data_IF_189745961862
#
_entry.id   IF_189745961862
#
_cell.length_a   1.000
_cell.length_b   1.000
_cell.length_c   1.000
_cell.angle_alpha   90.00
_cell.angle_beta   90.00
_cell.angle_gamma   90.00
#
_symmetry.space_group_name_H-M   'P 1'
#
loop_
_entity.id
_entity.type
_entity.pdbx_description
1 polymer ?
#
# COMPACT_ATOMS: atom_id res chain seq x y z
N UNK A 1 -24.68 -22.66 3.13
CA UNK A 1 -25.14 -21.14 2.42
C UNK A 1 -24.13 -20.19 3.03
N UNK A 2 -23.26 -20.67 4.45
CA UNK A 2 -22.26 -19.61 4.56
C UNK A 2 -20.81 -19.45 3.75
N UNK A 3 -20.43 -19.97 3.26
CA UNK A 3 -19.47 -19.99 2.14
C UNK A 3 -19.87 -18.97 0.78
N UNK A 4 -20.77 -18.93 0.25
CA UNK A 4 -21.18 -18.47 -1.12
C UNK A 4 -21.49 -16.99 -0.42
N UNK A 5 -22.34 -16.62 0.96
CA UNK A 5 -22.15 -15.26 1.38
C UNK A 5 -21.32 -14.81 2.10
N UNK A 6 -19.97 -15.15 2.43
CA UNK A 6 -18.74 -15.03 2.54
C UNK A 6 -18.30 -14.75 1.26
N UNK A 7 -18.34 -15.25 0.29
CA UNK A 7 -17.82 -14.97 -1.30
C UNK A 7 -18.22 -13.96 -1.68
N UNK A 8 -19.42 -13.04 -1.50
CA UNK A 8 -20.62 -12.30 -2.08
C UNK A 8 -19.91 -10.77 -1.14
N UNK A 9 -19.05 -11.17 -0.04
CA UNK A 9 -18.55 -10.33 1.01
C UNK A 9 -17.04 -9.85 0.61
N UNK A 10 -16.71 -10.59 0.25
CA UNK A 10 -15.42 -9.95 -0.20
C UNK A 10 -15.06 -9.96 -1.50
N UNK A 11 -16.48 -9.62 -2.93
CA UNK A 11 -16.60 -9.41 -4.01
C UNK A 11 -17.02 -8.22 -4.29
N UNK A 12 -17.81 -8.06 -3.29
CA UNK A 12 -18.89 -6.74 -3.49
C UNK A 12 -20.19 -7.28 -3.37
N UNK A 13 -21.18 -6.66 -2.82
CA UNK A 13 -22.62 -6.94 -2.56
C UNK A 13 -23.06 -6.81 -3.84
N UNK A 14 -23.20 -5.69 -4.22
CA UNK A 14 -23.94 -5.09 -5.90
C UNK A 14 -24.11 -6.15 -6.86
N UNK A 15 -23.67 -6.83 -7.12
CA UNK A 15 -23.19 -8.22 -8.44
C UNK A 15 -25.41 -9.14 -8.42
N UNK A 16 -25.62 -8.94 -6.96
CA UNK A 16 -26.81 -9.78 -7.04
C UNK A 16 -28.34 -9.46 -6.25
N UNK A 17 -28.60 -8.77 -6.91
CA UNK A 17 -30.39 -8.17 -7.25
C UNK A 17 -30.64 -8.96 -8.61
N UNK A 18 -31.10 -10.17 -9.05
CA UNK A 18 -31.91 -10.94 -9.51
C UNK A 18 -31.95 -12.35 -9.96
N UNK A 19 -30.78 -13.21 -9.23
CA UNK A 19 -31.31 -14.52 -9.88
C UNK A 19 -32.10 -15.19 -8.60
N UNK A 20 -33.49 -15.71 -9.72
CA UNK A 20 -34.32 -16.02 -8.86
C UNK A 20 -33.91 -17.79 -8.79
N UNK A 21 -34.21 -18.05 -6.92
CA UNK A 21 -34.10 -19.49 -7.29
C UNK A 21 -35.20 -20.61 -8.41
N UNK A 22 -34.17 -21.03 -9.57
CA UNK A 22 -34.97 -21.87 -10.02
C UNK A 22 -33.79 -23.02 -10.09
N UNK A 23 -33.92 -24.20 -10.06
CA UNK A 23 -33.05 -25.29 -9.76
C UNK A 23 -31.68 -25.59 -10.79
N UNK A 24 -30.86 -25.31 -10.71
CA UNK A 24 -29.45 -25.50 -11.53
C UNK A 24 -28.19 -25.78 -10.53
N UNK A 25 -28.02 -27.29 -10.17
CA UNK A 25 -26.52 -27.35 -9.50
C UNK A 25 -25.39 -26.93 -10.21
N UNK A 26 -25.29 -25.87 -10.49
CA UNK A 26 -23.62 -25.66 -11.37
C UNK A 26 -23.12 -24.81 -9.72
N UNK A 27 -21.90 -25.44 -9.23
CA UNK A 27 -21.58 -24.58 -8.32
C UNK A 27 -20.43 -23.58 -9.20
N UNK A 28 -21.13 -21.94 -9.14
CA UNK A 28 -19.89 -21.19 -9.46
C UNK A 28 -18.40 -21.38 -9.63
N UNK A 29 -17.92 -21.04 -10.15
CA UNK A 29 -16.56 -21.44 -10.31
C UNK A 29 -15.85 -20.10 -9.30
N UNK A 30 -15.11 -20.42 -8.55
CA UNK A 30 -14.10 -18.90 -7.88
C UNK A 30 -13.88 -17.85 -9.33
N UNK A 31 -13.16 -18.37 -9.90
CA UNK A 31 -13.09 -17.69 -11.23
C UNK A 31 -14.17 -16.49 -11.57
N UNK A 32 -15.13 -17.34 -11.63
CA UNK A 32 -16.35 -16.88 -12.67
C UNK A 32 -16.98 -15.50 -11.21
N UNK A 33 -16.97 -15.98 -10.43
CA UNK A 33 -17.26 -14.70 -9.19
C UNK A 33 -16.12 -13.87 -9.10
N UNK A 34 -14.90 -13.70 -9.42
CA UNK A 34 -13.77 -12.63 -9.63
C UNK A 34 -14.35 -12.04 -10.90
N UNK A 35 -14.58 -12.85 -12.23
CA UNK A 35 -14.52 -12.26 -13.57
C UNK A 35 -16.17 -11.87 -13.63
N UNK A 36 -17.21 -11.60 -12.55
CA UNK A 36 -18.13 -10.86 -12.74
C UNK A 36 -17.82 -9.62 -11.86
N UNK A 37 -16.31 -9.31 -11.28
CA UNK A 37 -16.59 -7.91 -10.61
C UNK A 37 -15.67 -7.02 -11.64
N UNK A 38 -15.26 -7.64 -12.52
CA UNK A 38 -14.57 -7.07 -13.87
C UNK A 38 -15.39 -5.84 -14.38
N UNK A 39 -14.67 -4.66 -14.50
CA UNK A 39 -14.99 -3.22 -15.66
C UNK A 39 -14.27 -3.29 -16.35
N UNK A 40 -14.31 -2.49 -17.43
CA UNK A 40 -13.82 -2.33 -18.86
C UNK A 40 -12.56 -1.03 -17.70
N UNK A 41 -11.47 -1.17 -18.20
CA UNK A 41 -10.67 -0.16 -18.36
C UNK A 41 -9.78 -0.33 -19.48
N UNK A 42 -8.62 0.78 -19.73
CA UNK A 42 -7.85 1.31 -21.06
C UNK A 42 -6.33 1.03 -20.63
N UNK A 43 -5.81 1.19 -19.73
CA UNK A 43 -4.52 1.97 -19.72
C UNK A 43 -3.77 2.68 -19.54
N UNK A 44 -4.83 3.83 -19.76
CA UNK A 44 -4.49 5.41 -19.58
C UNK A 44 -3.83 5.96 -18.75
N UNK A 45 -3.96 5.22 -17.53
CA UNK A 45 -2.85 5.75 -16.55
C UNK A 45 -1.55 5.84 -16.35
N UNK A 46 -0.96 5.03 -17.80
CA UNK A 46 -0.12 4.30 -17.17
C UNK A 46 0.82 5.32 -17.69
N UNK A 47 2.08 5.73 -17.58
CA UNK A 47 2.97 7.09 -17.29
C UNK A 47 2.04 8.19 -17.24
N UNK A 48 1.12 8.34 -16.79
CA UNK A 48 0.04 9.54 -16.85
C UNK A 48 0.66 10.85 -15.64
N UNK A 49 0.58 12.17 -16.46
CA UNK A 49 1.28 13.24 -15.90
C UNK A 49 0.25 14.26 -15.95
N UNK A 50 -0.11 14.57 -14.77
CA UNK A 50 -1.01 16.15 -15.36
C UNK A 50 -0.34 17.17 -15.49
N UNK A 51 -0.86 18.50 -15.70
CA UNK A 51 -0.13 19.49 -15.74
C UNK A 51 0.71 20.03 -14.72
N UNK A 52 1.73 20.81 -14.79
CA UNK A 52 2.35 21.66 -13.72
C UNK A 52 1.38 22.74 -12.48
N UNK A 53 1.43 22.02 -11.71
CA UNK A 53 1.08 22.58 -10.47
C UNK A 53 2.40 23.67 -9.86
N UNK A 54 2.47 25.19 -9.85
CA UNK A 54 3.62 25.35 -9.34
C UNK A 54 3.23 25.35 -7.67
N UNK A 55 2.26 25.26 -6.89
CA UNK A 55 1.84 25.12 -5.68
C UNK A 55 0.68 24.28 -5.18
N UNK A 56 0.79 22.85 -4.57
CA UNK A 56 -0.48 21.86 -5.03
C UNK A 56 -1.03 22.72 -3.01
N UNK A 57 -2.16 22.45 -3.63
CA UNK A 57 -2.84 23.40 -2.50
C UNK A 57 -3.72 21.63 -2.22
N UNK A 58 -3.72 21.39 -0.77
CA UNK A 58 -3.66 19.71 -0.26
C UNK A 58 -4.99 20.53 0.92
N UNK A 59 -6.31 19.31 1.01
CA UNK A 59 -7.12 18.96 1.78
C UNK A 59 -6.34 17.65 2.65
N UNK A 60 -6.79 17.48 3.83
CA UNK A 60 -6.35 16.57 4.42
C UNK A 60 -8.15 16.06 5.42
N UNK A 61 -8.38 14.91 4.86
CA UNK A 61 -9.43 13.94 5.70
C UNK A 61 -8.82 12.96 6.26
N UNK A 62 -9.27 12.92 7.24
CA UNK A 62 -8.65 11.90 8.70
C UNK A 62 -7.10 12.71 9.44
N UNK A 63 -7.25 13.19 10.80
CA UNK A 63 -6.58 13.80 11.68
C UNK A 63 -5.97 12.83 12.79
N UNK A 64 -6.28 11.83 12.83
CA UNK A 64 -6.20 10.47 13.70
C UNK A 64 -4.52 10.92 13.88
N UNK A 65 -4.07 9.36 14.50
CA UNK A 65 -2.16 9.25 14.51
C UNK A 65 -2.10 9.10 12.95
N UNK A 66 -2.47 8.56 12.08
CA UNK A 66 -1.38 8.56 10.89
C UNK A 66 -1.78 9.80 10.19
N UNK A 67 -2.91 10.83 10.26
CA UNK A 67 -2.87 11.81 9.28
C UNK A 67 -2.62 13.14 9.81
N UNK A 68 -2.36 12.85 11.46
CA UNK A 68 -1.63 14.10 11.53
C UNK A 68 0.19 13.97 12.09
N UNK A 69 0.47 12.53 11.36
CA UNK A 69 2.15 12.40 10.89
C UNK A 69 2.10 12.66 9.39
N UNK A 70 1.02 12.32 9.06
CA UNK A 70 1.30 12.74 7.21
C UNK A 70 1.82 14.65 7.47
N UNK A 71 0.46 15.43 8.03
CA UNK A 71 0.31 16.49 7.95
C UNK A 71 1.94 17.16 8.52
N UNK A 72 2.27 16.75 9.35
CA UNK A 72 3.93 17.11 9.77
C UNK A 72 4.63 16.94 8.51
N UNK A 73 4.99 16.39 7.76
CA UNK A 73 5.85 15.53 6.41
C UNK A 73 5.36 16.60 5.63
N UNK A 74 4.76 17.97 5.77
CA UNK A 74 4.09 18.64 4.54
C UNK A 74 5.56 20.25 5.14
N UNK A 75 5.75 20.13 6.47
CA UNK A 75 6.45 21.19 7.08
C UNK A 75 7.70 22.19 5.87
N UNK A 76 8.34 21.17 5.73
CA UNK A 76 9.66 21.53 4.73
C UNK A 76 8.90 21.91 3.07
N UNK A 77 7.93 21.18 2.60
CA UNK A 77 7.23 21.51 1.43
C UNK A 77 6.21 23.38 1.50
N UNK A 78 5.87 23.32 2.57
CA UNK A 78 5.11 24.62 2.82
C UNK A 78 5.93 25.63 3.07
N UNK A 79 7.09 25.30 3.73
CA UNK A 79 8.69 26.71 3.79
C UNK A 79 9.40 26.81 2.79
N UNK A 80 9.29 25.78 1.60
CA UNK A 80 9.66 25.67 0.11
C UNK A 80 8.51 26.41 -0.89
N UNK A 81 7.96 26.82 -0.29
CA UNK A 81 6.01 27.16 -1.25
C UNK A 81 5.87 26.31 -2.34
N UNK A 82 6.55 24.67 -1.78
CA UNK A 82 5.98 24.02 -3.06
C UNK A 82 4.46 23.13 -3.13
N UNK A 83 3.93 23.27 -1.21
CA UNK A 83 2.85 22.69 -1.25
C UNK A 83 1.85 23.90 0.18
N UNK A 84 0.47 23.76 0.25
CA UNK A 84 -0.13 25.08 0.82
C UNK A 84 -1.25 23.98 1.57
N UNK A 85 -1.55 23.43 2.69
CA UNK A 85 -2.85 22.58 3.12
C UNK A 85 -3.81 24.07 3.54
N UNK A 86 -4.83 23.61 2.83
CA UNK A 86 -6.00 24.62 2.84
C UNK A 86 -7.22 23.77 3.49
N UNK A 87 -7.38 22.91 3.50
CA UNK A 87 -8.49 21.92 4.38
C UNK A 87 -8.58 21.70 5.49
N UNK A 88 -8.56 21.04 6.56
CA UNK A 88 -8.59 20.26 7.42
C UNK A 88 -10.06 19.48 7.82
N UNK A 89 -9.78 18.49 7.76
CA UNK A 89 -11.32 17.51 8.02
C UNK A 89 -10.89 16.10 9.10
N UNK A 90 -12.10 16.38 10.02
CA UNK A 90 -11.84 14.93 11.01
C UNK A 90 -13.29 15.16 11.58
N UNK A 91 -13.85 14.10 11.66
CA UNK A 91 -15.41 14.21 12.61
C UNK A 91 -14.89 14.60 13.88
N UNK A 92 -13.60 14.51 14.47
CA UNK A 92 -13.82 14.63 15.83
C UNK A 92 -12.66 16.40 16.04
N UNK A 93 -13.98 17.25 16.32
CA UNK A 93 -12.96 18.51 16.53
C UNK A 93 -11.63 18.87 17.52
N UNK A 94 -11.35 17.89 18.51
CA UNK A 94 -10.27 18.04 18.95
C UNK A 94 -8.73 18.06 18.24
N UNK A 95 -9.14 16.86 17.09
CA UNK A 95 -8.52 16.31 15.74
C UNK A 95 -8.05 17.63 15.30
N UNK A 96 -8.88 18.35 14.76
CA UNK A 96 -9.03 19.22 13.60
C UNK A 96 -8.44 20.52 14.25
N UNK A 97 -8.64 20.96 15.32
CA UNK A 97 -7.65 22.57 16.23
C UNK A 97 -6.44 21.79 16.80
N UNK A 98 -6.06 20.13 16.83
CA UNK A 98 -4.60 20.30 17.10
C UNK A 98 -3.83 20.39 15.77
N UNK A 99 -4.52 20.31 14.87
CA UNK A 99 -3.94 20.14 13.55
C UNK A 99 -3.72 21.41 12.70
N UNK A 100 -4.87 22.15 13.24
CA UNK A 100 -4.75 23.72 12.64
C UNK A 100 -3.46 24.66 13.82
N UNK A 101 -3.32 23.89 14.94
CA UNK A 101 -2.38 25.02 16.46
C UNK A 101 -1.23 23.89 15.63
N UNK A 102 -0.87 22.56 15.12
CA UNK A 102 0.76 22.37 14.50
C UNK A 102 0.20 22.98 12.91
N UNK A 103 -0.09 23.33 12.21
CA UNK A 103 0.22 24.21 10.85
C UNK A 103 0.11 25.50 11.02
N UNK A 104 -0.19 25.93 12.13
CA UNK A 104 -0.33 27.68 12.22
C UNK A 104 1.27 28.27 12.87
N UNK A 105 2.49 26.76 13.24
CA UNK A 105 3.65 27.61 13.43
C UNK A 105 4.56 27.27 12.25
N UNK A 106 3.68 27.06 10.79
CA UNK A 106 4.88 27.07 9.73
C UNK A 106 4.18 27.69 8.56
N UNK A 107 2.57 27.70 8.54
CA UNK A 107 2.19 28.36 7.30
C UNK A 107 1.36 29.79 7.93
N UNK A 108 1.75 30.49 6.97
CA UNK A 108 1.06 32.01 7.41
C UNK A 108 -0.54 31.69 7.25
N UNK A 109 -1.02 31.27 6.44
CA UNK A 109 -2.81 31.47 6.38
C UNK A 109 -3.05 30.00 7.09
N UNK A 110 -4.37 30.23 6.89
CA UNK A 110 -5.03 29.52 7.97
C UNK A 110 -5.83 28.76 7.47
N UNK A 111 -5.79 26.85 7.29
CA UNK A 111 -6.87 26.48 6.76
C UNK A 111 -8.65 26.20 7.16
N UNK A 112 -9.09 25.91 6.37
CA UNK A 112 -10.78 25.78 6.58
C UNK A 112 -10.98 24.65 7.58
N UNK A 113 -11.63 24.70 8.39
CA UNK A 113 -11.74 23.41 9.32
C UNK A 113 -13.32 23.18 9.15
N UNK A 114 -13.37 21.72 8.97
CA UNK A 114 -14.51 20.79 8.38
C UNK A 114 -14.75 19.96 9.54
N UNK A 115 -15.62 19.54 10.47
CA UNK A 115 -16.02 18.90 11.84
C UNK A 115 -17.53 19.07 12.52
N UNK A 116 -18.35 19.38 11.64
CA UNK A 116 -19.44 19.78 11.47
C UNK A 116 -20.68 18.53 11.74
N UNK A 117 -20.26 17.38 10.63
CA UNK A 117 -21.12 16.08 10.54
C UNK A 117 -20.11 15.38 9.74
N UNK A 118 -20.36 14.02 9.82
CA UNK A 118 -19.79 13.12 9.46
C UNK A 118 -19.83 13.17 7.60
N UNK A 119 -20.37 13.84 6.79
CA UNK A 119 -20.32 14.40 5.67
C UNK A 119 -19.40 15.17 4.76
N UNK A 120 -18.76 16.14 6.40
CA UNK A 120 -17.77 17.22 6.02
C UNK A 120 -16.81 16.96 4.70
N UNK A 121 -16.29 15.71 4.43
CA UNK A 121 -15.18 15.73 3.50
C UNK A 121 -15.53 15.73 2.56
N UNK A 122 -17.17 15.38 2.31
CA UNK A 122 -17.59 16.14 0.89
C UNK A 122 -17.46 17.69 0.68
N UNK A 123 -17.63 18.31 1.05
CA UNK A 123 -17.52 20.00 0.85
C UNK A 123 -15.67 20.02 0.61
N UNK A 124 -14.79 19.55 1.26
CA UNK A 124 -13.46 19.42 0.78
C UNK A 124 -13.15 19.42 -0.48
N UNK A 125 -14.06 17.76 -0.25
CA UNK A 125 -13.74 17.28 -1.98
C UNK A 125 -14.47 18.67 -3.31
N UNK A 126 -15.47 19.02 -2.63
CA UNK A 126 -16.26 19.68 -3.84
C UNK A 126 -15.75 21.47 -3.94
N UNK A 127 -14.51 21.79 -3.32
CA UNK A 127 -14.10 22.76 -3.35
C UNK A 127 -12.79 22.72 -4.55
N UNK A 128 -13.31 24.17 -5.32
CA UNK A 128 -12.38 24.01 -6.88
C UNK A 128 -11.00 24.40 -6.58
N UNK A 129 -10.84 25.17 -5.19
CA UNK A 129 -9.29 25.51 -4.65
C UNK A 129 -8.35 24.67 -4.22
N UNK A 130 -8.79 23.04 -4.17
CA UNK A 130 -8.08 21.81 -3.96
C UNK A 130 -7.57 21.27 -4.81
N UNK A 131 -6.38 20.75 -5.42
CA UNK A 131 -5.89 20.28 -5.87
C UNK A 131 -5.55 18.59 -5.75
N UNK A 132 -5.23 18.28 -4.36
CA UNK A 132 -4.90 16.63 -3.80
C UNK A 132 -5.67 16.84 -2.52
N UNK A 133 -6.38 15.73 -2.20
CA UNK A 133 -6.90 15.12 -1.17
C UNK A 133 -5.84 14.05 -0.34
N UNK A 134 -5.58 14.36 0.41
CA UNK A 134 -5.00 12.97 1.45
C UNK A 134 -5.87 12.19 2.39
N UNK A 135 -5.90 11.01 2.06
CA UNK A 135 -6.97 10.47 3.06
C UNK A 135 -6.55 9.32 4.14
N UNK A 136 -6.82 9.51 4.80
CA UNK A 136 -6.35 9.19 6.23
C UNK A 136 -7.00 8.45 7.48
N UNK A 137 -8.16 7.71 7.07
CA UNK A 137 -9.59 7.73 7.59
C UNK A 137 -9.32 5.60 7.60
N UNK A 138 -10.43 5.73 8.19
CA UNK A 138 -10.88 3.70 8.28
C UNK A 138 -10.74 3.08 6.87
N UNK A 139 -10.43 2.44 6.67
CA UNK A 139 -10.40 1.44 5.19
C UNK A 139 -11.65 1.27 4.77
N UNK A 140 -12.75 1.32 5.30
CA UNK A 140 -14.14 1.49 5.05
C UNK A 140 -14.46 3.13 4.03
N UNK A 141 -13.96 3.45 4.34
CA UNK A 141 -13.84 5.19 3.99
C UNK A 141 -12.97 5.38 3.05
N UNK A 142 -11.76 4.60 2.63
CA UNK A 142 -10.63 4.69 1.23
C UNK A 142 -11.14 4.65 0.04
N UNK A 143 -12.19 4.18 -0.37
CA UNK A 143 -12.65 3.87 -1.75
C UNK A 143 -13.89 4.91 -2.04
N UNK A 144 -15.22 5.00 -1.14
CA UNK A 144 -15.61 6.14 -1.34
C UNK A 144 -15.54 7.31 -1.22
N UNK A 145 -14.68 7.69 -0.28
CA UNK A 145 -13.88 8.93 -0.30
C UNK A 145 -12.93 9.13 -1.68
N UNK A 146 -12.22 8.46 -2.29
CA UNK A 146 -11.73 8.19 -3.22
C UNK A 146 -11.88 8.27 -4.28
N UNK A 147 -13.20 7.60 -4.78
CA UNK A 147 -14.03 7.97 -5.78
C UNK A 147 -14.70 9.36 -5.91
N UNK A 148 -14.98 9.77 -4.80
CA UNK A 148 -16.12 11.32 -4.70
C UNK A 148 -15.19 12.33 -5.08
N UNK A 149 -13.75 12.51 -4.63
CA UNK A 149 -12.95 13.02 -4.35
C UNK A 149 -12.27 13.18 -5.91
N UNK A 150 -11.99 12.20 -7.06
CA UNK A 150 -11.92 11.97 -8.14
C UNK A 150 -12.63 12.51 -9.18
N UNK A 151 -14.41 11.98 -8.79
CA UNK A 151 -15.50 12.70 -9.58
C UNK A 151 -15.66 14.04 -9.32
N UNK A 152 -14.68 14.98 -8.24
CA UNK A 152 -15.03 15.87 -8.30
C UNK A 152 -13.50 16.83 -8.62
N UNK A 153 -12.85 16.30 -9.60
CA UNK A 153 -11.96 16.84 -10.50
C UNK A 153 -10.43 17.02 -9.44
N UNK A 154 -10.49 15.93 -8.36
CA UNK A 154 -9.22 16.36 -7.08
C UNK A 154 -8.61 15.14 -7.06
N UNK A 155 -7.07 15.18 -7.48
CA UNK A 155 -6.02 13.87 -7.45
C UNK A 155 -5.85 13.70 -6.00
N UNK A 156 -6.09 12.18 -5.55
CA UNK A 156 -6.00 11.39 -4.14
C UNK A 156 -4.69 10.79 -4.42
N UNK A 157 -4.40 11.10 -2.82
CA UNK A 157 -3.07 9.60 -2.07
C UNK A 157 -3.85 9.52 -1.05
N UNK A 158 -4.29 8.21 -1.10
CA UNK A 158 -5.15 7.37 0.30
C UNK A 158 -4.02 6.44 1.12
N UNK A 159 -4.36 6.70 2.21
CA UNK A 159 -3.43 5.27 3.02
C UNK A 159 -3.59 3.99 2.72
N UNK A 160 -2.94 2.98 3.45
CA UNK A 160 -3.00 1.70 2.75
C UNK A 160 -4.17 1.09 3.65
N UNK A 161 -4.39 -0.15 2.82
CA UNK A 161 -4.82 -0.16 1.35
C UNK A 161 -5.87 0.53 0.83
N UNK A 162 -5.97 1.12 -0.16
CA UNK A 162 -6.34 1.53 -1.11
C UNK A 162 -7.89 1.33 -1.19
N UNK A 163 -8.38 -0.24 -1.33
CA UNK A 163 -9.26 -1.10 -1.15
C UNK A 163 -8.91 -2.13 -0.70
N UNK A 164 -10.16 -3.07 0.38
CA UNK A 164 -10.02 -4.30 0.58
C UNK A 164 -11.12 -4.99 -0.16
N UNK A 165 -11.89 -5.27 -1.27
CA UNK A 165 -12.83 -5.52 -1.94
C UNK A 165 -12.00 -5.26 -3.20
N UNK A 166 -12.25 -6.71 -4.12
CA UNK A 166 -11.97 -6.78 -5.58
C UNK A 166 -12.74 -5.48 -6.42
N UNK A 167 -14.01 -5.60 -6.60
CA UNK A 167 -14.88 -4.43 -7.23
C UNK A 167 -14.45 -3.45 -6.59
N UNK A 168 -14.01 -2.67 -5.76
CA UNK A 168 -13.54 -1.39 -5.36
C UNK A 168 -12.10 -0.82 -5.98
N UNK A 169 -11.31 -2.31 -6.37
CA UNK A 169 -9.88 -1.78 -7.35
C UNK A 169 -10.62 -1.85 -8.77
N UNK A 170 -11.63 -2.24 -9.39
CA UNK A 170 -12.05 -2.21 -10.18
C UNK A 170 -12.60 -0.50 -10.12
N UNK A 171 -13.56 -0.15 -9.78
CA UNK A 171 -14.21 0.84 -9.69
C UNK A 171 -12.87 2.28 -9.65
N UNK A 172 -11.92 2.16 -8.43
CA UNK A 172 -11.04 3.38 -8.73
C UNK A 172 -10.07 2.94 -9.98
N UNK A 173 -9.65 2.43 -10.31
CA UNK A 173 -8.99 1.72 -12.12
C UNK A 173 -10.01 2.58 -12.53
N UNK A 174 -11.25 2.62 -13.04
CA UNK A 174 -11.78 2.86 -13.93
C UNK A 174 -12.47 4.55 -13.96
N UNK A 175 -12.22 4.72 -12.32
CA UNK A 175 -12.55 6.22 -12.35
C UNK A 175 -11.90 7.10 -12.33
N UNK A 176 -10.25 6.81 -12.04
CA UNK A 176 -9.19 7.58 -12.39
C UNK A 176 -8.80 7.47 -13.63
N UNK A 177 -9.12 6.58 -14.62
CA UNK A 177 -8.90 6.51 -16.62
C UNK A 177 -10.04 7.61 -16.48
N UNK A 178 -11.32 7.71 -16.02
CA UNK A 178 -12.59 8.12 -16.63
C UNK A 178 -11.94 9.72 -16.48
N UNK A 179 -11.33 9.70 -14.99
CA UNK A 179 -11.59 11.86 -14.79
C UNK A 179 -10.13 12.16 -14.99
N UNK A 180 -9.08 11.61 -15.45
CA UNK A 180 -7.72 11.59 -15.58
C UNK A 180 -7.30 12.50 -14.39
N UNK A 181 -7.48 11.68 -13.09
CA UNK A 181 -6.74 12.06 -12.08
C UNK A 181 -5.94 11.07 -11.66
N UNK A 182 -5.08 11.48 -10.80
CA UNK A 182 -4.33 10.41 -9.89
C UNK A 182 -4.91 9.76 -8.35
N UNK A 183 -5.35 8.58 -8.71
CA UNK A 183 -5.47 8.28 -7.56
C UNK A 183 -4.42 6.90 -6.68
N UNK A 184 -3.54 7.74 -5.79
CA UNK A 184 -2.68 7.06 -5.46
C UNK A 184 -2.67 6.25 -3.85
N UNK A 185 -1.91 4.76 -3.64
CA UNK A 185 -1.81 4.68 -2.44
C UNK A 185 -0.71 4.88 -1.74
N UNK A 186 -0.50 5.68 -0.39
CA UNK A 186 0.76 6.04 0.29
C UNK A 186 1.39 5.06 0.81
N UNK A 187 2.27 4.11 0.19
CA UNK A 187 3.16 3.32 0.53
C UNK A 187 4.27 3.47 1.18
N UNK A 188 4.47 4.03 2.18
CA UNK A 188 6.33 4.25 2.40
C UNK A 188 7.29 3.43 2.54
N UNK A 189 6.87 2.13 2.48
CA UNK A 189 8.22 1.24 2.78
C UNK A 189 8.90 1.20 1.21
N UNK A 190 8.30 1.73 -0.06
CA UNK A 190 8.97 1.98 -1.42
C UNK A 190 10.31 3.37 -0.95
N UNK A 191 9.52 3.90 -0.40
CA UNK A 191 10.78 4.78 0.08
C UNK A 191 11.91 4.88 1.13
N UNK A 192 11.77 3.83 1.86
CA UNK A 192 12.34 3.32 3.36
C UNK A 192 14.17 2.99 2.39
N UNK A 193 15.03 3.63 3.23
CA UNK A 193 16.82 3.56 3.20
C UNK A 193 17.03 2.12 2.22
N UNK A 194 16.92 1.32 2.70
CA UNK A 194 17.13 -0.20 2.71
C UNK A 194 16.87 -0.74 1.57
N UNK A 195 15.82 -0.29 1.23
CA UNK A 195 14.24 -0.90 -0.23
C UNK A 195 15.14 -0.14 -1.45
N UNK A 196 14.97 1.38 -1.04
CA UNK A 196 15.54 2.35 -1.96
C UNK A 196 17.07 1.81 -2.81
N UNK A 197 17.99 1.10 -1.32
CA UNK A 197 19.42 0.76 -1.89
C UNK A 197 19.14 -0.26 -2.56
N UNK A 198 18.49 -1.43 -2.39
CA UNK A 198 18.65 -2.74 -3.38
C UNK A 198 17.65 -2.07 -4.32
N UNK A 199 17.26 -1.62 -4.82
CA UNK A 199 16.15 -1.06 -5.93
C UNK A 199 17.45 -0.42 -6.46
N UNK A 200 18.39 0.59 -5.96
CA UNK A 200 18.92 1.14 -7.07
C UNK A 200 20.18 -0.18 -7.37
N UNK A 201 20.60 -0.56 -6.35
CA UNK A 201 21.41 -2.14 -6.81
C UNK A 201 20.70 -3.03 -7.94
N UNK A 202 19.54 -3.20 -7.82
CA UNK A 202 18.87 -3.89 -9.15
C UNK A 202 19.01 -3.24 -10.40
N UNK A 203 18.40 -2.17 -10.41
CA UNK A 203 18.81 -0.87 -11.41
C UNK A 203 20.17 -1.24 -12.03
N UNK A 204 21.14 -0.90 -11.53
CA UNK A 204 22.57 -1.69 -11.66
C UNK A 204 22.77 -2.63 -12.24
N UNK A 205 22.14 -3.58 -11.94
CA UNK A 205 22.41 -4.82 -12.64
C UNK A 205 23.00 -5.72 -11.78
N UNK A 206 23.09 -5.42 -10.33
CA UNK A 206 24.15 -6.11 -9.28
C UNK A 206 23.44 -7.63 -9.19
N UNK A 207 22.22 -7.67 -9.02
CA UNK A 207 21.52 -9.16 -8.94
C UNK A 207 21.57 -9.61 -10.06
N UNK A 208 21.80 -9.10 -11.40
CA UNK A 208 21.47 -10.07 -12.47
C UNK A 208 19.81 -10.38 -12.51
N UNK A 209 19.64 -11.30 -13.55
CA UNK A 209 18.07 -11.81 -13.47
C UNK A 209 17.46 -12.05 -11.85
N UNK A 210 16.37 -11.76 -11.68
CA UNK A 210 15.78 -11.80 -10.04
C UNK A 210 14.69 -12.96 -10.79
N UNK A 211 14.72 -13.93 -9.50
CA UNK A 211 13.95 -15.42 -10.15
C UNK A 211 13.13 -15.46 -8.59
N UNK A 212 13.34 -14.78 -7.38
CA UNK A 212 12.59 -15.07 -6.37
C UNK A 212 12.81 -13.74 -5.31
N UNK A 213 11.81 -13.30 -4.79
CA UNK A 213 11.66 -12.86 -3.67
C UNK A 213 10.80 -13.33 -2.49
N UNK A 214 11.01 -12.55 -1.20
CA UNK A 214 10.23 -12.59 0.08
C UNK A 214 9.88 -11.16 0.57
N UNK A 215 8.43 -11.24 0.98
CA UNK A 215 8.13 -9.71 1.60
C UNK A 215 7.24 -9.91 2.81
N UNK A 216 7.06 -8.97 3.56
CA UNK A 216 5.97 -9.45 4.77
C UNK A 216 5.68 -8.51 5.49
N UNK A 217 4.49 -8.28 6.34
CA UNK A 217 3.71 -7.34 7.51
C UNK A 217 4.11 -8.35 8.53
N UNK A 218 5.13 -8.47 9.36
CA UNK A 218 5.34 -9.13 10.33
C UNK A 218 5.77 -7.99 11.76
N UNK A 219 4.29 -7.93 12.47
CA UNK A 219 4.34 -7.07 13.56
C UNK A 219 3.60 -7.24 14.37
N UNK A 220 3.73 -6.89 15.73
CA UNK A 220 3.13 -7.48 17.19
C UNK A 220 1.81 -6.00 17.07
N UNK A 221 1.02 -6.31 16.90
CA UNK A 221 -0.53 -5.05 17.07
C UNK A 221 -1.12 -5.74 18.31
N UNK A 222 -1.11 -6.68 18.98
CA UNK A 222 -2.50 -7.05 19.83
C UNK A 222 -2.49 -6.51 20.49
N UNK A 223 -1.21 -5.88 20.91
CA UNK A 223 -2.08 -4.29 22.17
C UNK A 223 -2.62 -3.07 21.09
N UNK A 224 -2.35 -2.93 20.48
CA UNK A 224 -2.79 -1.82 19.27
C UNK A 224 -4.70 -1.97 18.78
N UNK A 225 -4.73 -3.54 18.49
CA UNK A 225 -5.98 -4.13 18.16
C UNK A 225 -6.56 -4.36 19.16
N UNK A 226 -6.14 -4.32 20.10
CA UNK A 226 -7.30 -5.09 21.81
C UNK A 226 -7.57 -3.21 22.10
N UNK A 227 -6.87 -2.34 22.03
CA UNK A 227 -6.73 -1.13 22.36
C UNK A 227 -8.35 -0.36 21.93
N UNK A 228 -9.67 0.00 22.58
CA UNK A 228 -10.41 0.97 22.41
C UNK A 228 -10.04 2.61 21.59
N UNK A 229 -9.22 2.80 21.87
CA UNK A 229 -8.76 4.80 21.45
C UNK A 229 -7.81 4.40 20.26
N UNK A 230 -7.24 3.43 20.46
CA UNK A 230 -5.65 3.83 18.96
C UNK A 230 -6.66 3.08 17.50
N UNK A 231 -7.58 2.52 17.87
CA UNK A 231 -8.48 2.36 16.60
C UNK A 231 -9.80 2.53 16.62
N UNK A 232 -9.95 3.67 16.99
CA UNK A 232 -11.62 4.04 17.45
C UNK A 232 -12.62 3.18 17.06
N UNK A 233 -13.58 2.40 17.59
CA UNK A 233 -14.58 1.92 17.73
C UNK A 233 -14.13 0.59 16.82
N UNK A 234 -12.54 0.18 16.78
CA UNK A 234 -12.11 -1.76 16.77
C UNK A 234 -12.53 -1.56 15.19
N UNK A 235 -12.54 -0.79 14.49
CA UNK A 235 -12.74 -0.90 13.56
C UNK A 235 -11.68 -1.88 12.45
N UNK A 236 -10.36 -2.24 12.96
CA UNK A 236 -9.66 -3.00 12.42
C UNK A 236 -9.49 -4.67 13.45
N UNK A 237 -9.71 -4.40 14.28
CA UNK A 237 -9.72 -5.71 15.46
C UNK A 237 -11.20 -6.64 14.40
N UNK A 238 -12.20 -5.79 14.25
CA UNK A 238 -13.46 -6.68 13.53
C UNK A 238 -13.14 -6.97 12.17
N UNK A 239 -12.46 -6.26 12.12
CA UNK A 239 -11.72 -6.96 10.13
C UNK A 239 -11.20 -8.90 10.59
N UNK A 240 -10.54 -8.55 11.46
CA UNK A 240 -9.72 -10.38 12.23
C UNK A 240 -10.59 -11.07 12.76
N UNK A 241 -12.07 -10.48 13.19
CA UNK A 241 -12.76 -11.39 14.07
C UNK A 241 -13.79 -11.87 12.89
N UNK A 242 -14.24 -11.28 11.49
CA UNK A 242 -14.53 -12.06 10.72
C UNK A 242 -14.13 -12.57 8.89
N UNK A 243 -12.92 -11.82 9.07
CA UNK A 243 -12.37 -12.23 7.76
C UNK A 243 -11.14 -13.34 7.90
N UNK A 244 -10.65 -14.01 6.86
CA UNK A 244 -9.09 -14.97 7.03
C UNK A 244 -8.61 -15.05 5.67
N UNK A 245 -7.54 -13.90 6.18
CA UNK A 245 -6.45 -14.06 4.77
C UNK A 245 -5.04 -13.28 5.27
N UNK A 246 -4.55 -12.10 4.27
CA UNK A 246 -3.30 -11.05 4.21
C UNK A 246 -4.19 -10.14 3.88
N UNK A 247 -4.21 -9.23 5.25
CA UNK A 247 -4.96 -7.81 5.16
C UNK A 247 -3.44 -6.82 5.27
N UNK A 248 -2.47 -7.17 5.17
CA UNK A 248 -1.44 -6.34 5.15
C UNK A 248 -0.44 -6.48 3.64
N UNK A 249 -0.49 -6.42 2.99
CA UNK A 249 0.04 -7.20 1.91
C UNK A 249 1.51 -6.00 1.36
N UNK A 250 0.61 -4.61 1.45
CA UNK A 250 1.14 -3.52 0.62
C UNK A 250 2.65 -3.29 0.89
N UNK A 251 3.49 -3.61 2.39
CA UNK A 251 4.43 -2.92 2.92
C UNK A 251 5.51 -3.96 2.43
N UNK A 252 5.26 -5.67 2.19
CA UNK A 252 6.14 -6.22 1.64
C UNK A 252 6.06 -6.05 0.31
N UNK A 253 4.95 -5.95 -0.04
CA UNK A 253 4.91 -6.16 -1.59
C UNK A 253 5.01 -5.24 -3.14
N UNK A 254 4.88 -3.70 -1.86
CA UNK A 254 5.23 -2.32 -2.60
C UNK A 254 6.88 -2.26 -2.97
N UNK A 255 7.61 -2.62 -2.52
CA UNK A 255 9.19 -2.58 -2.99
C UNK A 255 9.40 -3.85 -3.25
N UNK A 256 8.38 -4.68 -3.41
CA UNK A 256 9.10 -6.22 -3.88
C UNK A 256 8.80 -5.60 -5.46
N UNK A 257 7.36 -5.18 -5.95
CA UNK A 257 7.01 -4.50 -6.87
C UNK A 257 7.62 -3.88 -7.79
N UNK A 258 8.89 -2.93 -6.94
CA UNK A 258 9.17 -2.00 -7.81
C UNK A 258 10.35 -3.00 -8.58
N UNK A 259 10.99 -3.74 -7.53
CA UNK A 259 12.15 -4.78 -8.09
C UNK A 259 12.02 -5.47 -9.10
N UNK A 260 10.57 -6.08 -8.94
CA UNK A 260 9.94 -6.80 -10.18
C UNK A 260 9.82 -5.72 -11.63
N UNK A 261 9.59 -5.09 -11.41
CA UNK A 261 8.75 -4.29 -12.52
C UNK A 261 7.28 -4.52 -12.21
N UNK A 262 7.15 -4.74 -11.80
CA UNK A 262 5.28 -5.25 -11.84
C UNK A 262 4.29 -4.18 -12.38
N UNK A 263 3.94 -3.93 -13.17
CA UNK A 263 2.93 -3.43 -14.25
C UNK A 263 3.61 -2.81 -14.80
N UNK A 264 5.09 -2.88 -15.56
CA UNK A 264 6.01 -2.27 -15.85
C UNK A 264 7.19 -3.08 -16.53
N UNK A 265 6.69 -4.22 -17.09
CA UNK A 265 7.18 -5.26 -18.00
C UNK A 265 7.40 -6.72 -17.49
N UNK A 266 6.19 -6.82 -16.39
CA UNK A 266 5.98 -8.06 -15.90
C UNK A 266 4.87 -7.90 -14.69
N UNK A 267 3.94 -8.70 -14.53
CA UNK A 267 2.95 -8.58 -13.56
C UNK A 267 2.31 -10.12 -13.07
N UNK A 268 1.69 -9.78 -11.85
CA UNK A 268 1.33 -11.03 -11.26
C UNK A 268 0.21 -11.99 -12.02
N UNK A 269 0.41 -13.20 -12.08
CA UNK A 269 -0.36 -14.40 -12.86
C UNK A 269 -1.09 -14.96 -12.17
N UNK A 270 -1.19 -15.79 -10.88
CA UNK A 270 -1.80 -16.17 -10.10
C UNK A 270 -1.41 -16.09 -8.33
N UNK A 271 -1.90 -16.77 -7.59
CA UNK A 271 -1.62 -16.56 -6.43
C UNK A 271 -2.44 -17.51 -5.77
N UNK A 272 -1.90 -18.28 -4.34
CA UNK A 272 -2.69 -18.98 -3.72
C UNK A 272 -1.78 -18.42 -2.17
N UNK A 273 -3.29 -18.62 -1.59
CA UNK A 273 -3.04 -18.78 0.13
C UNK A 273 -3.30 -19.28 1.14
N UNK A 274 -2.53 -19.61 2.26
CA UNK A 274 -3.03 -20.20 3.93
C UNK A 274 -2.41 -19.33 4.63
N UNK A 275 -3.53 -20.29 5.66
CA UNK A 275 -3.37 -19.30 7.30
C UNK A 275 -3.53 -20.29 8.08
N UNK A 276 -2.36 -20.23 9.45
CA UNK A 276 -2.62 -21.43 10.43
C UNK A 276 -4.01 -21.03 10.73
N UNK A 277 -4.11 -21.86 12.05
CA UNK A 277 -4.77 -21.46 12.84
C UNK A 277 -4.82 -20.07 13.95
N UNK A 278 -6.03 -19.18 14.31
CA UNK A 278 -5.82 -18.44 15.43
C UNK A 278 -5.77 -18.73 16.44
N UNK A 279 -4.78 -18.15 17.52
CA UNK A 279 -4.38 -18.68 18.94
C UNK A 279 -4.05 -17.39 19.43
N UNK A 280 -3.22 -16.39 19.12
CA UNK A 280 -2.25 -15.38 19.56
C UNK A 280 -3.45 -14.41 19.94
N UNK A 281 -3.94 -14.23 19.45
CA UNK A 281 -4.70 -12.48 19.92
C UNK A 281 -5.80 -12.75 20.57
N UNK A 282 -6.45 -14.02 20.12
CA UNK A 282 -7.59 -14.61 21.38
C UNK A 282 -7.39 -14.34 22.52
N UNK A 283 -5.84 -15.68 22.85
CA UNK A 283 -5.52 -15.86 23.87
C UNK A 283 -4.90 -14.05 24.74
N UNK A 284 -4.65 -13.28 24.16
CA UNK A 284 -4.11 -12.19 24.89
C UNK A 284 -5.96 -11.48 25.33
N UNK A 285 -6.81 -11.48 23.96
CA UNK A 285 -7.79 -11.00 24.50
C UNK A 285 -8.13 -11.58 26.02
N UNK A 286 -8.23 -12.71 25.86
CA UNK A 286 -8.81 -13.11 27.04
C UNK A 286 -7.86 -13.04 28.85
N UNK A 287 -6.76 -12.72 28.53
CA UNK A 287 -5.93 -11.96 29.52
C UNK A 287 -6.25 -11.07 29.72
N UNK A 288 -7.38 -10.18 29.23
CA UNK A 288 -7.32 -8.91 29.55
C UNK A 288 -8.85 -8.53 29.85
N UNK A 289 -9.21 -9.84 29.74
CA UNK A 289 -10.91 -9.90 29.35
C UNK A 289 -11.69 -9.09 28.56
N UNK A 290 -11.11 -8.99 27.54
CA UNK A 290 -11.88 -8.17 26.48
C UNK A 290 -12.89 -8.58 25.73
N UNK A 291 -13.95 -8.27 25.52
CA UNK A 291 -15.34 -8.55 25.10
C UNK A 291 -15.05 -9.30 24.13
N UNK A 292 -14.23 -9.17 22.77
CA UNK A 292 -14.28 -10.05 21.81
C UNK A 292 -13.06 -10.46 21.53
N UNK A 293 -13.05 -12.06 21.84
CA UNK A 293 -11.92 -12.66 22.55
C UNK A 293 -12.04 -14.07 21.39
N UNK A 294 -12.51 -13.68 20.10
CA UNK A 294 -12.39 -15.06 19.16
C UNK A 294 -12.45 -14.25 17.95
N UNK A 295 -11.52 -14.64 17.17
CA UNK A 295 -11.17 -14.34 15.83
C UNK A 295 -11.06 -15.31 14.61
N UNK A 296 -11.02 -15.17 13.25
CA UNK A 296 -10.85 -15.82 12.41
C UNK A 296 -9.85 -16.05 11.47
N UNK A 297 -9.46 -14.81 11.51
CA UNK A 297 -8.12 -14.24 11.02
C UNK A 297 -7.12 -14.90 12.16
N UNK A 298 -6.45 -16.19 11.15
CA UNK A 298 -5.24 -16.49 11.47
C UNK A 298 -4.12 -16.49 11.81
N UNK A 299 -3.15 -16.79 12.87
CA UNK A 299 -1.95 -15.73 13.14
C UNK A 299 -1.12 -15.89 12.36
N UNK A 300 -0.79 -16.57 11.70
CA UNK A 300 -0.39 -16.48 10.16
C UNK A 300 -0.81 -16.45 8.75
N UNK A 301 0.14 -15.90 7.78
CA UNK A 301 -0.54 -16.10 6.64
C UNK A 301 1.09 -15.94 5.78
N UNK A 302 0.28 -17.25 4.92
CA UNK A 302 1.67 -17.44 3.56
C UNK A 302 0.57 -17.08 2.37
N UNK A 303 1.11 -16.22 1.56
CA UNK A 303 0.87 -16.02 0.04
C UNK A 303 1.66 -16.07 -0.58
N UNK A 304 1.74 -17.12 -1.64
CA UNK A 304 2.40 -17.38 -2.62
C UNK A 304 2.07 -16.93 -4.23
N UNK A 305 2.94 -16.01 -5.05
CA UNK A 305 2.06 -15.10 -5.95
C UNK A 305 3.64 -15.60 -7.31
N UNK A 306 2.81 -15.74 -8.41
CA UNK A 306 3.87 -15.81 -9.67
C UNK A 306 3.08 -14.83 -10.61
N UNK A 307 4.85 -14.45 -11.42
CA UNK A 307 4.31 -13.59 -12.20
C UNK A 307 4.25 -14.13 -14.00
N UNK A 308 3.91 -13.29 -14.98
CA UNK A 308 3.89 -13.56 -16.22
C UNK A 308 5.50 -13.95 -16.40
N UNK A 309 6.51 -13.18 -16.34
CA UNK A 309 8.15 -13.94 -16.49
C UNK A 309 8.40 -14.77 -15.73
N UNK A 310 7.53 -16.06 -14.86
CA UNK A 310 7.62 -16.78 -14.32
C UNK A 310 8.63 -16.74 -12.95
N UNK A 311 9.14 -15.59 -12.09
CA UNK A 311 9.00 -15.04 -10.74
C UNK A 311 8.41 -15.85 -9.97
N UNK A 312 8.68 -15.80 -8.60
CA UNK A 312 7.98 -16.27 -7.62
C UNK A 312 8.22 -15.47 -6.22
N UNK A 313 6.92 -14.61 -6.00
CA UNK A 313 7.06 -13.86 -4.08
C UNK A 313 6.06 -15.12 -3.33
N UNK A 314 7.07 -14.68 -2.71
CA UNK A 314 6.63 -15.11 -0.97
C UNK A 314 6.09 -14.02 -0.28
N UNK A 315 4.58 -13.75 0.37
CA UNK A 315 3.89 -12.78 1.19
C UNK A 315 3.72 -13.04 2.32
N UNK A 316 4.10 -12.88 3.03
CA UNK A 316 3.60 -13.37 4.87
C UNK A 316 3.31 -12.11 5.29
N UNK A 317 1.83 -12.61 6.39
CA UNK A 317 1.05 -11.40 7.06
C UNK A 317 1.00 -11.97 8.59
N UNK A 318 1.49 -11.28 9.68
CA UNK A 318 1.33 -11.98 11.34
C UNK A 318 1.49 -10.78 12.08
N UNK A 319 0.09 -10.33 12.66
CA UNK A 319 -0.12 -9.25 13.57
C UNK A 319 -0.37 -10.00 14.56
N UNK A 320 -0.24 -10.96 15.42
CA UNK A 320 -1.15 -11.49 16.51
C UNK A 320 -0.23 -12.04 17.06
N UNK A 321 1.31 -12.45 16.80
CA UNK A 321 2.30 -13.07 17.16
C UNK A 321 3.64 -12.08 18.09
N UNK A 322 3.80 -12.31 19.39
CA UNK A 322 4.57 -11.53 19.94
C UNK A 322 5.96 -11.71 18.92
N UNK A 323 6.66 -10.90 18.45
CA UNK A 323 8.02 -10.72 17.81
C UNK A 323 8.53 -9.43 17.56
N UNK A 324 9.55 -9.41 17.08
CA UNK A 324 10.07 -8.06 16.21
C UNK A 324 9.88 -7.76 15.28
N UNK A 325 9.62 -6.49 14.88
CA UNK A 325 9.21 -5.84 13.40
C UNK A 325 9.66 -6.21 11.86
N UNK A 326 9.45 -7.19 10.82
CA UNK A 326 10.11 -7.54 9.64
C UNK A 326 9.11 -6.99 8.58
N UNK A 327 10.05 -6.71 7.64
CA UNK A 327 9.29 -7.14 6.11
C UNK A 327 10.08 -8.28 5.33
N UNK A 328 10.67 -8.87 5.94
CA UNK A 328 12.09 -10.03 5.37
C UNK A 328 12.58 -9.05 4.05
N UNK A 329 12.14 -8.80 3.20
CA UNK A 329 12.65 -7.76 2.19
C UNK A 329 13.82 -9.10 1.68
N UNK A 330 13.85 -9.80 1.12
CA UNK A 330 14.72 -10.89 0.06
C UNK A 330 14.40 -10.66 -1.01
N UNK A 331 15.68 -10.75 -1.98
CA UNK A 331 15.59 -10.80 -3.17
C UNK A 331 16.66 -11.79 -3.46
N UNK A 332 16.09 -12.72 -4.63
CA UNK A 332 17.09 -13.50 -5.08
C UNK A 332 17.07 -13.74 -6.64
N UNK A 333 18.59 -13.30 -6.70
CA UNK A 333 18.85 -12.75 -8.31
C UNK A 333 20.08 -14.01 -8.96
N UNK A 334 20.92 -13.58 -10.23
CA UNK A 334 21.24 -15.47 -10.34
C UNK A 334 22.75 -14.38 -9.94
N UNK A 335 23.15 -13.28 -9.59
CA UNK A 335 24.46 -13.24 -8.88
C UNK A 335 24.82 -12.22 -7.83
N UNK A 336 23.40 -12.06 -6.88
CA UNK A 336 23.57 -11.71 -5.84
C UNK A 336 22.17 -12.31 -5.19
N UNK A 337 22.35 -11.78 -3.51
CA UNK A 337 21.00 -12.40 -2.90
C UNK A 337 21.16 -11.16 -1.95
N UNK A 338 20.06 -10.91 -1.26
CA UNK A 338 19.98 -9.80 -0.24
C UNK A 338 19.02 -10.74 0.82
N UNK A 339 18.70 -10.65 1.86
CA UNK A 339 17.81 -10.98 2.81
C UNK A 339 18.20 -9.81 4.05
N UNK A 340 16.76 -9.10 4.51
CA UNK A 340 16.52 -8.14 5.10
C UNK A 340 16.05 -9.17 6.64
N UNK A 341 16.23 -8.15 7.84
CA UNK A 341 15.77 -8.09 9.06
C UNK A 341 16.61 -9.29 9.75
N UNK A 342 17.89 -9.39 9.72
CA UNK A 342 19.18 -8.12 9.47
C UNK A 342 19.19 -8.18 7.67
N UNK A 343 19.48 -7.12 7.72
CA UNK A 343 20.03 -6.76 6.08
C UNK A 343 21.54 -7.49 6.11
N UNK A 344 21.19 -8.26 5.28
CA UNK A 344 23.08 -9.03 4.20
C UNK A 344 22.74 -9.11 3.48
N UNK A 345 23.91 -9.17 2.17
CA UNK A 345 24.19 -9.29 0.96
C UNK A 345 25.45 -10.56 0.99
N UNK A 346 24.75 -11.13 -0.13
CA UNK A 346 26.00 -12.03 -0.91
C UNK A 346 25.69 -11.82 -2.15
N UNK A 347 27.25 -11.58 -2.68
CA UNK A 347 27.29 -11.08 -4.14
C UNK A 347 28.16 -12.30 -4.59
N UNK A 348 27.78 -13.25 -6.11
CA UNK A 348 27.97 -14.27 -6.39
C UNK A 348 29.62 -14.26 -7.37
N UNK A 349 30.96 -14.98 -6.96
CA UNK A 349 32.07 -15.22 -7.60
C UNK A 349 31.48 -14.34 -9.08
N UNK A 350 32.72 -14.61 -10.12
CA UNK A 350 32.48 -14.73 -11.51
C UNK A 350 32.05 -16.16 -11.91
N UNK A 351 32.80 -17.06 -11.18
CA UNK A 351 32.64 -18.49 -11.25
C UNK A 351 32.38 -19.36 -9.76
N UNK A 352 31.51 -20.04 -10.11
CA UNK A 352 30.88 -20.79 -9.01
C UNK A 352 32.56 -21.23 -8.18
N UNK A 353 31.87 -21.15 -6.77
CA UNK A 353 32.74 -21.73 -5.77
C UNK A 353 32.22 -22.33 -4.98
N UNK A 354 32.88 -23.99 -4.96
CA UNK A 354 32.29 -25.04 -3.87
C UNK A 354 32.03 -24.78 -2.48
N UNK A 355 32.38 -23.98 -1.69
CA UNK A 355 32.49 -23.72 -0.40
C UNK A 355 31.66 -22.24 -0.41
N UNK A 356 31.23 -21.47 -1.25
CA UNK A 356 30.70 -19.53 -1.41
C UNK A 356 29.33 -19.63 -0.35
N UNK A 357 29.49 -20.22 1.01
CA UNK A 357 28.44 -20.39 1.75
C UNK A 357 28.63 -18.82 2.90
N UNK A 358 29.26 -17.83 2.61
CA UNK A 358 28.74 -16.93 3.41
C UNK A 358 28.62 -14.97 2.93
N UNK A 359 27.43 -14.89 3.95
CA UNK A 359 27.16 -13.48 3.35
C UNK A 359 28.59 -12.64 3.36
N UNK A 360 28.66 -11.72 2.89
CA UNK A 360 29.89 -10.71 3.04
C UNK A 360 29.63 -9.92 4.36
N UNK A 361 31.17 -9.83 4.35
CA UNK A 361 31.42 -8.95 5.84
C UNK A 361 31.10 -7.82 6.02
N UNK A 362 31.37 -7.36 7.09
CA UNK A 362 31.00 -6.04 7.36
C UNK A 362 31.48 -4.51 6.65
N UNK A 363 33.00 -5.10 6.21
CA UNK A 363 33.34 -3.57 5.65
C UNK A 363 33.60 -3.89 3.95
N UNK A 364 32.83 -5.18 3.04
CA UNK A 364 32.35 -5.29 1.77
C UNK A 364 30.70 -5.23 1.46
N UNK A 365 30.24 -5.34 2.54
CA UNK A 365 29.07 -4.70 2.81
C UNK A 365 28.39 -3.36 2.67
N UNK A 366 29.08 -2.92 4.02
CA UNK A 366 29.54 -0.85 3.94
C UNK A 366 30.11 -0.60 2.73
N UNK A 367 30.99 -1.18 2.19
CA UNK A 367 31.17 -0.37 0.68
C UNK A 367 30.06 -0.45 -0.50
N UNK A 368 29.64 -1.87 -0.55
CA UNK A 368 27.95 -1.44 -1.69
C UNK A 368 27.05 -0.64 -1.21
N UNK A 369 26.91 -0.55 0.28
CA UNK A 369 25.69 0.39 0.77
C UNK A 369 26.31 1.93 0.24
N UNK A 370 27.59 2.31 0.55
CA UNK A 370 27.84 3.52 0.15
C UNK A 370 27.77 3.87 -1.23
N UNK A 371 28.42 2.92 -2.24
CA UNK A 371 28.63 2.58 -3.76
C UNK A 371 26.85 2.77 -4.17
N UNK A 372 26.40 2.22 -3.81
CA UNK A 372 24.78 2.09 -4.02
C UNK A 372 23.66 2.98 -3.66
N UNK A 373 24.39 3.64 -2.92
CA UNK A 373 23.15 4.99 -2.32
C UNK A 373 22.31 5.37 -3.27
N UNK A 374 21.15 5.62 -2.73
CA UNK A 374 19.90 5.57 -4.04
C UNK A 374 20.32 7.21 -4.15
N UNK A 375 20.18 8.05 -5.15
CA UNK A 375 20.50 9.29 -5.27
C UNK A 375 19.28 10.08 -4.59
N UNK A 376 17.97 9.76 -3.93
CA UNK A 376 17.01 10.25 -3.37
C UNK A 376 17.17 10.34 -2.20
N UNK A 377 18.31 9.28 -1.49
CA UNK A 377 18.39 9.04 -0.05
C UNK A 377 19.63 9.84 0.09
N UNK A 378 20.34 9.98 -1.02
CA UNK A 378 21.85 11.54 -0.63
C UNK A 378 21.24 12.75 -0.67
N UNK A 379 20.57 12.64 -1.77
CA UNK A 379 19.77 14.20 -1.92
C UNK A 379 19.02 14.68 -0.27
N UNK A 380 18.12 13.97 0.07
CA UNK A 380 17.06 14.50 1.19
C UNK A 380 17.94 13.89 2.54
N UNK A 381 18.82 13.12 2.81
CA UNK A 381 19.83 12.89 4.10
C UNK A 381 19.26 13.28 5.23
N UNK A 382 20.06 14.71 4.97
CA UNK A 382 20.19 15.87 6.14
C UNK A 382 18.76 16.48 6.42
N UNK A 383 17.81 16.11 5.48
CA UNK A 383 16.40 16.80 5.25
C UNK A 383 15.52 16.54 6.33
N UNK A 384 15.50 14.41 5.93
CA UNK A 384 14.65 13.26 6.27
C UNK A 384 14.39 13.24 7.56
N UNK A 385 16.26 13.84 8.26
CA UNK A 385 16.69 13.25 9.68
C UNK A 385 15.66 14.06 10.70
N UNK A 386 15.02 15.13 10.16
CA UNK A 386 14.23 16.12 10.90
C UNK A 386 12.59 15.56 11.08
N UNK A 387 12.33 14.49 10.20
CA UNK A 387 10.88 14.04 9.84
C UNK A 387 11.01 12.43 10.47
N UNK A 388 11.89 11.95 11.25
CA UNK A 388 12.22 10.71 12.12
C UNK A 388 10.72 10.09 12.46
N UNK A 389 9.59 11.17 13.11
CA UNK A 389 8.45 10.32 13.36
C UNK A 389 7.47 9.78 12.50
N UNK A 390 7.94 10.13 10.85
CA UNK A 390 7.58 9.64 10.00
C UNK A 390 7.97 8.39 9.85
N UNK A 391 8.13 7.22 10.39
CA UNK A 391 8.51 5.96 10.16
C UNK A 391 10.33 5.91 9.54
N UNK A 392 10.98 7.01 10.51
CA UNK A 392 12.43 7.10 10.18
C UNK A 392 12.64 7.93 9.14
N UNK A 393 11.84 8.52 8.49
CA UNK A 393 11.84 9.42 7.25
C UNK A 393 11.51 8.77 6.00
N UNK A 394 10.80 7.86 6.02
CA UNK A 394 10.29 7.09 5.02
C UNK A 394 9.06 8.34 4.19
N UNK A 395 7.93 8.44 5.22
CA UNK A 395 6.77 9.17 4.91
C UNK A 395 7.53 10.53 4.63
N UNK A 396 8.51 11.04 4.96
CA UNK A 396 8.70 12.38 4.51
C UNK A 396 9.10 12.59 3.00
N UNK A 397 9.96 11.25 2.52
CA UNK A 397 10.78 10.91 1.65
C UNK A 397 9.62 10.73 -0.08
N UNK A 398 8.49 9.91 0.81
CA UNK A 398 7.23 9.57 -0.08
C UNK A 398 6.32 10.95 -0.46
N UNK A 399 6.03 12.00 0.69
CA UNK A 399 5.45 13.11 -0.02
C UNK A 399 5.59 13.97 -0.02
N UNK A 400 7.29 14.23 -0.12
CA UNK A 400 7.83 15.00 -1.02
C UNK A 400 8.62 14.63 -2.57
N UNK A 401 8.29 13.42 -3.06
CA UNK A 401 8.09 13.07 -4.30
C UNK A 401 6.68 13.37 -5.07
N UNK A 402 5.71 12.40 -4.27
CA UNK A 402 4.42 13.10 -4.51
C UNK A 402 4.22 14.20 -4.76
N UNK A 403 4.64 15.17 -3.89
CA UNK A 403 4.20 16.75 -3.95
C UNK A 403 5.62 17.71 -5.32
N UNK A 404 6.53 16.90 -5.23
CA UNK A 404 7.46 17.36 -6.29
C UNK A 404 7.25 16.78 -7.64
N UNK A 405 6.41 15.63 -7.72
CA UNK A 405 6.13 15.09 -9.34
C UNK A 405 4.99 15.54 -9.78
N UNK A 406 4.03 16.34 -9.21
CA UNK A 406 3.00 16.90 -9.28
C UNK A 406 3.37 18.47 -9.53
N UNK A 407 4.18 19.30 -8.83
CA UNK A 407 4.78 20.59 -9.05
C UNK A 407 5.80 20.49 -10.59
N UNK A 408 6.33 19.51 -11.30
CA UNK A 408 6.46 19.26 -11.99
C UNK A 408 5.81 18.76 -13.37
N UNK A 409 4.97 18.11 -12.85
CA UNK A 409 4.17 17.95 -14.56
C UNK A 409 4.50 16.24 -14.36
N UNK A 410 5.51 15.62 -13.29
CA UNK A 410 5.88 14.22 -14.03
C UNK A 410 4.89 13.16 -13.83
N UNK A 411 4.85 12.30 -14.19
CA UNK A 411 4.56 10.69 -13.36
C UNK A 411 4.47 10.49 -12.20
N UNK A 412 3.55 9.98 -11.44
CA UNK A 412 3.90 9.49 -9.89
C UNK A 412 4.49 7.88 -9.87
N UNK A 413 5.53 7.93 -9.02
CA UNK A 413 6.20 6.66 -8.41
C UNK A 413 5.24 5.52 -8.41
N UNK A 414 4.43 5.87 -7.77
CA UNK A 414 3.12 5.12 -7.47
C UNK A 414 1.90 5.44 -8.18
N UNK A 415 1.63 4.58 -9.46
CA UNK A 415 0.12 4.71 -9.60
C UNK A 415 -0.99 3.97 -9.06
N UNK A 416 -2.32 4.03 -10.20
CA UNK A 416 -3.01 3.64 -9.72
C UNK A 416 -3.28 1.93 -9.89
N UNK A 417 -2.54 1.31 -10.51
CA UNK A 417 -2.40 0.45 -11.27
C UNK A 417 -2.00 -0.47 -10.37
N UNK A 418 -0.33 0.18 -9.75
CA UNK A 418 0.42 -0.07 -8.41
C UNK A 418 -0.18 -0.19 -7.53
N UNK A 419 -1.43 0.50 -6.81
CA UNK A 419 -2.28 0.73 -5.53
C UNK A 419 -3.14 -0.69 -5.57
N UNK A 420 -3.71 -0.63 -6.69
CA UNK A 420 -4.85 -1.39 -6.93
C UNK A 420 -4.20 -3.12 -6.56
N UNK A 421 -3.13 -3.06 -7.58
CA UNK A 421 -2.65 -4.84 -8.00
C UNK A 421 -2.15 -4.95 -6.36
N UNK A 422 -1.83 -4.27 -5.57
CA UNK A 422 -1.46 -4.56 -4.20
C UNK A 422 -2.29 -4.63 -3.19
N UNK A 423 -2.97 -3.77 -3.16
CA UNK A 423 -4.35 -4.02 -2.52
C UNK A 423 -5.32 -5.28 -2.68
N UNK A 424 -5.20 -5.37 -4.03
CA UNK A 424 -5.92 -6.82 -4.60
C UNK A 424 -5.44 -8.24 -4.01
N UNK A 425 -4.57 -8.41 -3.69
CA UNK A 425 -3.80 -9.58 -3.14
C UNK A 425 -4.85 -9.97 -1.55
N UNK A 426 -5.25 -8.85 -1.08
CA UNK A 426 -6.04 -9.09 0.19
C UNK A 426 -7.57 -10.13 -0.20
N UNK A 427 -7.76 -9.41 -1.03
CA UNK A 427 -9.14 -10.12 -1.12
C UNK A 427 -8.92 -11.31 -1.60
N UNK A 428 -8.27 -11.52 -2.39
CA UNK A 428 -7.44 -12.54 -3.30
C UNK A 428 -6.71 -13.65 -2.58
N UNK A 429 -6.30 -13.44 -1.81
CA UNK A 429 -6.18 -14.61 -0.48
C UNK A 429 -6.89 -15.08 0.69
N UNK A 430 -7.89 -14.08 0.67
CA UNK A 430 -9.28 -14.54 1.23
C UNK A 430 -9.50 -15.50 0.59
N UNK A 431 -9.90 -16.01 -0.83
CA UNK A 431 -10.66 -16.36 -1.36
C UNK A 431 -9.94 -17.91 -1.67
N UNK A 432 -8.45 -17.64 -1.70
CA UNK A 432 -7.44 -19.03 -1.83
C UNK A 432 -7.72 -19.49 -0.50
N UNK A 433 -7.71 -18.61 0.86
CA UNK A 433 -7.72 -19.11 2.12
C UNK A 433 -8.92 -19.89 2.39
N UNK A 434 -10.14 -19.10 1.94
CA UNK A 434 -10.95 -19.94 2.62
C UNK A 434 -12.30 -21.17 1.74
N UNK A 435 -10.85 -21.16 0.73
CA UNK A 435 -11.08 -22.31 -0.27
C UNK A 435 -10.10 -23.43 -0.57
N UNK A 436 -9.52 -23.94 0.48
CA UNK A 436 -8.46 -24.97 0.86
C UNK A 436 -7.03 -24.95 -0.01
N UNK A 437 -7.03 -23.18 -0.18
CA UNK A 437 -5.71 -22.76 -0.59
C UNK A 437 -5.34 -22.68 -2.44
N UNK A 438 -7.05 -22.99 -2.51
CA UNK A 438 -7.11 -23.06 -4.34
C UNK A 438 -5.99 -21.85 -5.01
N UNK A 439 -6.17 -22.01 -6.20
CA UNK A 439 -4.96 -21.10 -7.11
C UNK A 439 -6.06 -20.10 -7.55
N UNK A 440 -5.20 -18.80 -7.41
CA UNK A 440 -6.75 -17.81 -8.27
C UNK A 440 -6.26 -17.33 -8.66
N UNK A 441 -6.47 -16.99 -9.97
CA UNK A 441 -6.01 -16.26 -10.90
C UNK A 441 -5.93 -14.62 -10.70
N UNK A 442 -5.06 -13.86 -10.98
CA UNK A 442 -5.10 -12.52 -10.86
C UNK A 442 -5.87 -11.24 -12.11
N UNK A 443 -6.58 -10.73 -11.60
CA UNK A 443 -6.99 -10.23 -12.69
C UNK A 443 -6.05 -9.09 -13.22
N UNK A 444 -6.07 -8.55 -14.44
CA UNK A 444 -5.46 -7.70 -15.34
C UNK A 444 -6.01 -6.13 -15.05
N UNK A 445 -5.48 -5.35 -14.31
CA UNK A 445 -6.75 -3.72 -14.21
C UNK A 445 -6.08 -2.77 -14.59
N UNK A 446 -4.65 -3.29 -15.93
CA UNK A 446 -3.67 -2.61 -16.82
C UNK A 446 -4.06 -2.86 -18.26
N UNK A 447 -5.37 -3.37 -18.53
CA UNK A 447 -5.73 -3.83 -19.84
C UNK A 447 -4.68 -4.16 -21.13
N UNK A 448 -3.58 -5.03 -20.04
CA UNK A 448 -2.52 -5.43 -21.43
C UNK A 448 -1.37 -4.41 -21.48
N UNK A 449 -1.89 -3.12 -20.77
CA UNK A 449 0.03 -2.03 -20.73
C UNK A 449 0.66 -2.58 -19.90
N UNK A 450 0.83 -3.15 -18.77
CA UNK A 450 1.84 -4.10 -18.17
C UNK A 450 2.87 -4.49 -18.86
N UNK A 451 2.87 -5.33 -20.25
CA UNK A 451 3.35 -5.39 -21.36
C UNK A 451 4.67 -4.38 -21.41
N UNK A 452 4.51 -3.46 -21.00
CA UNK A 452 4.84 -2.18 -21.83
C UNK A 452 6.05 -2.20 -20.54
N UNK A 453 7.59 -1.77 -21.06
CA UNK A 453 8.60 -1.88 -20.28
C UNK A 453 8.65 0.11 -20.07
N UNK A 454 9.20 0.10 -18.76
CA UNK A 454 9.13 1.26 -18.50
C UNK A 454 10.09 1.41 -17.18
N UNK A 455 10.84 2.75 -17.00
CA UNK A 455 11.36 3.00 -16.04
C UNK A 455 10.94 3.44 -14.74
N UNK A 456 11.06 3.04 -13.34
CA UNK A 456 10.60 3.52 -12.19
C UNK A 456 10.36 5.04 -12.46
N UNK A 457 9.89 6.08 -11.84
CA UNK A 457 9.85 7.64 -11.47
C UNK A 457 10.45 8.01 -10.74
N UNK A 458 10.49 6.90 -9.34
CA UNK A 458 11.10 6.80 -8.17
C UNK A 458 13.20 7.12 -8.72
N UNK A 459 13.18 6.24 -9.61
CA UNK A 459 14.87 6.59 -10.27
C UNK A 459 15.50 7.80 -10.96
N UNK A 460 14.31 8.85 -11.12
CA UNK A 460 14.93 10.02 -11.54
C UNK A 460 15.31 11.48 -10.62
N UNK A 461 16.38 11.79 -10.37
CA UNK A 461 16.55 13.26 -10.23
C UNK A 461 15.36 13.89 -10.24
N UNK A 462 15.05 14.18 -8.96
CA UNK A 462 13.98 15.61 -8.98
C UNK A 462 14.24 16.33 -7.56
#
# INVERSE_FOLDING_TARGET
MERINFIKSVLGASAFVGISLAACNEKESLQSLIDNTKRKVTGKMFNFSCAKIEKVKVGIIGLGNRGSTLLQMFKYLIEKDYAEIIALCDIQSKKTKRASSILSKWQKNSADVYNSSDDDWKKVAKRDDIDLVIIATPWRMHTPMSLFCMENNKHVACEVPIAYKLEDCWKLTQTSEKTQKHCIMLENCNYNTEELWILNMIDEGVFGDITHTEGAYLHDLRALLLDDEYYQGQWRLKQHATRNGNFYTTHGLGPISFYLKIGRGDTFSYLTSMSTREKNLSSAAKQINHPMNSFKCGDMNNTLIKTKKGKSILLQFDVHTGRPYSRINKVVGTKAVHDGYPSRLYIDSEKPEYWGHSWLDKIEYDKYKQKYEHPIIKKLKKISQNFKQGHGGMDFIMIYRLIRCLNLGLPLDINIYDSVMWSAVTPLSELSTNNESQSIKFPDFTSGIWSKENDLEIMREI
#
